data_IF_407610897258
#
_entry.id   IF_407610897258
#
_cell.length_a   1.000
_cell.length_b   1.000
_cell.length_c   1.000
_cell.angle_alpha   90.00
_cell.angle_beta   90.00
_cell.angle_gamma   90.00
#
_symmetry.space_group_name_H-M   'P 1'
#
loop_
_entity.id
_entity.type
_entity.pdbx_description
1 polymer ?
#
# COMPACT_ATOMS: atom_id res chain seq x y z
N UNK A 1 7.50 15.26 12.65
CA UNK A 1 6.97 14.47 12.05
C UNK A 1 6.51 14.78 11.13
N UNK A 2 6.74 15.74 10.83
CA UNK A 2 6.25 15.51 10.39
C UNK A 2 5.69 16.22 9.56
N UNK A 3 5.76 16.23 8.12
CA UNK A 3 4.73 16.90 7.32
C UNK A 3 3.70 15.82 7.18
N UNK A 4 4.04 14.60 8.19
CA UNK A 4 2.73 14.09 8.19
C UNK A 4 0.86 14.40 8.71
N UNK A 5 1.41 15.31 9.15
CA UNK A 5 -0.17 16.49 9.62
C UNK A 5 -0.75 16.56 8.18
N UNK A 6 -0.05 17.20 7.39
CA UNK A 6 -0.40 17.92 6.36
C UNK A 6 -0.95 16.46 5.12
N UNK A 7 -0.11 15.86 4.83
CA UNK A 7 0.10 14.42 4.17
C UNK A 7 -1.52 13.53 4.59
N UNK A 8 -1.54 13.88 6.04
CA UNK A 8 -2.97 12.74 6.69
C UNK A 8 -3.99 13.69 5.84
N UNK A 9 -4.07 14.89 6.17
CA UNK A 9 -5.11 15.77 5.89
C UNK A 9 -5.57 15.80 4.51
N UNK A 10 -4.56 15.69 3.11
CA UNK A 10 -5.35 14.99 2.03
C UNK A 10 -5.69 13.64 1.51
N UNK A 11 -5.09 12.76 2.43
CA UNK A 11 -5.35 11.29 2.08
C UNK A 11 -6.84 11.15 2.89
N UNK A 12 -7.10 12.56 3.80
CA UNK A 12 -8.24 11.96 4.61
C UNK A 12 -9.62 12.29 3.66
N UNK A 13 -9.17 13.52 3.14
CA UNK A 13 -10.24 13.92 2.18
C UNK A 13 -10.70 13.11 1.08
N UNK A 14 -9.09 12.26 0.28
CA UNK A 14 -9.84 11.88 -0.96
C UNK A 14 -8.27 10.83 -1.31
N UNK A 15 -8.15 9.57 -0.51
CA UNK A 15 -7.39 8.80 -0.53
C UNK A 15 -6.96 8.41 -1.80
N UNK A 16 -6.03 8.40 -2.16
CA UNK A 16 -5.57 7.43 -3.49
C UNK A 16 -6.65 6.15 -3.33
N UNK A 17 -6.22 5.12 -4.50
CA UNK A 17 -7.01 4.06 -5.16
C UNK A 17 -5.77 3.60 -6.15
N UNK A 18 -5.54 2.20 -5.79
CA UNK A 18 -4.39 1.47 -6.94
C UNK A 18 -5.57 0.24 -6.88
N UNK A 19 -5.14 -0.77 -8.09
CA UNK A 19 -5.44 -1.80 -8.27
C UNK A 19 -4.45 -3.02 -8.66
N UNK A 20 -4.39 -3.64 -8.09
CA UNK A 20 -3.27 -5.23 -7.89
C UNK A 20 -3.56 -5.25 -9.58
N UNK A 21 -2.25 -5.66 -10.10
CA UNK A 21 -2.06 -5.78 -11.52
C UNK A 21 -1.41 -7.22 -11.84
N UNK A 22 -1.41 -8.06 -10.66
CA UNK A 22 -0.85 -9.03 -11.21
C UNK A 22 -1.45 -10.22 -10.16
N UNK A 23 -1.32 -11.76 -10.38
CA UNK A 23 -2.04 -12.71 -10.03
C UNK A 23 -1.88 -12.40 -8.49
N UNK A 24 -1.02 -12.37 -7.73
CA UNK A 24 -0.49 -12.21 -6.68
C UNK A 24 0.29 -10.93 -6.09
N UNK A 25 0.36 -9.94 -5.12
CA UNK A 25 1.23 -9.41 -4.92
C UNK A 25 1.64 -9.31 -3.48
N UNK A 26 2.56 -9.63 -2.58
CA UNK A 26 3.05 -9.73 -1.51
C UNK A 26 2.92 -8.79 -0.90
N UNK A 27 2.25 -8.43 0.45
CA UNK A 27 2.48 -7.27 1.19
C UNK A 27 3.83 -7.19 2.43
N UNK A 28 4.51 -6.40 2.62
CA UNK A 28 5.57 -6.71 3.56
C UNK A 28 5.38 -5.83 4.78
N UNK A 29 6.39 -6.27 5.69
CA UNK A 29 5.94 -5.50 6.98
C UNK A 29 6.59 -4.31 7.13
N UNK A 30 7.99 -4.03 6.21
CA UNK A 30 8.58 -3.04 5.89
C UNK A 30 8.61 -2.63 4.35
N UNK A 31 9.28 -1.67 4.06
CA UNK A 31 9.23 -1.38 2.78
C UNK A 31 10.84 -1.73 2.40
N UNK A 32 11.17 -3.18 2.01
CA UNK A 32 12.08 -3.90 2.07
C UNK A 32 11.60 -5.24 1.75
N UNK A 33 11.64 -5.57 -0.17
CA UNK A 33 11.94 -7.27 -0.15
C UNK A 33 12.02 -8.48 0.27
N UNK A 34 12.95 -8.01 1.44
CA UNK A 34 13.61 -9.34 2.62
C UNK A 34 12.76 -8.94 3.39
N UNK A 35 11.94 -7.92 3.68
CA UNK A 35 11.10 -8.08 5.07
C UNK A 35 10.43 -8.88 5.20
N UNK A 36 9.53 -9.47 6.36
CA UNK A 36 8.61 -10.46 6.31
C UNK A 36 6.89 -9.88 5.36
N UNK A 37 6.93 -11.47 4.64
CA UNK A 37 5.27 -11.02 3.94
C UNK A 37 4.48 -11.05 5.41
N UNK A 38 3.71 -10.29 5.39
CA UNK A 38 2.40 -10.31 6.11
C UNK A 38 1.23 -10.44 5.27
N UNK A 39 0.82 -10.45 4.15
CA UNK A 39 -0.41 -10.33 3.67
C UNK A 39 -0.25 -10.61 2.15
N UNK A 40 -0.97 -11.32 1.75
CA UNK A 40 -0.88 -11.24 -0.14
C UNK A 40 -2.26 -10.53 -0.75
N UNK A 41 -2.39 -9.58 -1.67
CA UNK A 41 -3.34 -9.26 -2.32
C UNK A 41 -3.42 -9.46 -3.44
N UNK A 42 -4.80 -9.85 -4.12
CA UNK A 42 -4.97 -10.52 -5.42
C UNK A 42 -5.25 -9.60 -6.15
N UNK A 43 -5.22 -10.00 -7.55
CA UNK A 43 -5.25 -9.20 -8.81
C UNK A 43 -6.79 -8.78 -9.06
N UNK A 44 -6.92 -7.54 -9.57
CA UNK A 44 -8.09 -6.89 -9.01
C UNK A 44 -8.58 -6.23 -7.93
N UNK A 45 -7.65 -6.64 -6.41
CA UNK A 45 -8.01 -6.05 -5.41
C UNK A 45 -7.90 -4.11 -5.17
N UNK A 46 -8.65 -3.95 -4.85
CA UNK A 46 -8.53 -2.25 -4.83
C UNK A 46 -7.86 -2.29 -3.17
N UNK A 47 -6.38 -1.21 -3.30
CA UNK A 47 -6.03 -1.25 -2.55
C UNK A 47 -6.10 0.29 -2.15
N UNK A 48 -6.23 1.14 -0.92
CA UNK A 48 -6.27 2.78 -0.21
C UNK A 48 -4.54 2.20 -0.39
N UNK A 49 -4.31 3.63 -0.62
CA UNK A 49 -2.75 3.89 -0.68
C UNK A 49 -2.47 4.84 0.91
N UNK A 50 -1.76 4.82 1.54
CA UNK A 50 -1.99 5.87 2.95
C UNK A 50 -0.55 6.32 3.07
N UNK A 51 0.63 5.96 2.24
CA UNK A 51 1.93 6.61 2.43
C UNK A 51 2.81 6.37 1.60
N UNK A 52 3.65 7.16 0.67
CA UNK A 52 4.80 6.29 -0.27
C UNK A 52 5.92 6.81 0.43
N UNK A 53 7.23 5.60 0.09
CA UNK A 53 8.02 5.36 0.81
C UNK A 53 9.01 5.17 -0.47
N UNK A 54 9.76 6.04 -1.81
CA UNK A 54 10.26 5.59 -2.73
C UNK A 54 9.27 4.50 -3.69
N UNK A 55 9.92 3.60 -4.20
CA UNK A 55 9.12 2.64 -4.51
C UNK A 55 8.06 1.72 -4.04
N UNK A 56 7.75 2.24 -2.53
CA UNK A 56 6.93 1.23 -1.86
C UNK A 56 5.58 1.86 -1.46
N UNK A 57 4.65 1.35 -1.17
CA UNK A 57 3.60 2.04 -0.73
C UNK A 57 2.87 1.59 0.33
N UNK A 58 2.44 2.25 1.83
CA UNK A 58 1.65 1.46 2.66
C UNK A 58 0.42 1.20 2.12
N UNK A 59 0.12 0.41 1.93
CA UNK A 59 -1.34 0.44 2.19
C UNK A 59 -2.41 -0.38 2.59
N UNK A 60 -4.05 -0.27 2.45
CA UNK A 60 -4.78 -1.17 3.02
C UNK A 60 -5.97 -2.10 2.19
N UNK A 61 -5.81 -3.11 2.42
CA UNK A 61 -6.77 -3.73 1.87
C UNK A 61 -8.23 -4.49 1.87
N UNK A 62 -8.97 -4.78 1.26
CA UNK A 62 -10.48 -4.45 1.28
C UNK A 62 -11.10 -5.43 3.34
N UNK A 63 -10.07 -6.29 3.54
CA UNK A 63 -10.05 -6.89 4.94
C UNK A 63 -9.23 -5.78 6.04
N UNK A 64 -9.58 -4.99 5.86
CA UNK A 64 -8.76 -3.69 6.90
C UNK A 64 -6.88 -4.80 6.73
N UNK A 65 -6.37 -5.52 6.32
CA UNK A 65 -5.13 -5.58 6.50
C UNK A 65 -4.25 -4.49 5.85
N UNK A 66 -2.93 -4.54 6.44
CA UNK A 66 -1.88 -3.34 6.22
C UNK A 66 -0.84 -4.38 5.66
N UNK A 67 -0.28 -3.18 4.54
CA UNK A 67 1.44 -3.52 4.53
C UNK A 67 1.96 -2.89 3.34
N UNK A 68 3.09 -3.16 3.42
CA UNK A 68 4.15 -2.66 1.76
C UNK A 68 4.07 -3.17 0.95
N UNK A 69 3.89 -2.57 -0.24
CA UNK A 69 3.66 -3.57 -1.82
C UNK A 69 4.36 -2.30 -2.85
N UNK A 70 5.02 -3.29 -3.39
CA UNK A 70 5.65 -2.68 -4.70
C UNK A 70 5.14 -1.93 -5.44
N UNK A 71 5.32 -0.74 -5.77
CA UNK A 71 4.29 -0.21 -6.50
C UNK A 71 3.99 -1.08 -8.32
N UNK A 72 5.05 -1.12 -8.74
CA UNK A 72 5.02 -1.80 -10.07
C UNK A 72 3.99 -2.85 -10.31
N UNK A 73 3.48 -3.46 -8.77
CA UNK A 73 2.34 -4.34 -8.67
C UNK A 73 1.07 -3.82 -8.48
N UNK A 74 0.97 -2.57 -8.70
CA UNK A 74 0.23 -1.94 -8.89
C UNK A 74 -0.49 -0.97 -10.25
N UNK A 75 -1.82 -0.67 -10.70
CA UNK A 75 -2.25 0.17 -11.82
C UNK A 75 -2.82 1.47 -11.11
#
# INVERSE_FOLDING_TARGET
MKTAPARLAVAMVRPPHALVNRGFADLHAEPDPASERVDQAHHGERLVILVREHEWLFVQGPDHYFGWIWSEHLD
#
